data_IF_267723614618
#
_entry.id   IF_267723614618
#
_cell.length_a   1.000
_cell.length_b   1.000
_cell.length_c   1.000
_cell.angle_alpha   90.00
_cell.angle_beta   90.00
_cell.angle_gamma   90.00
#
_symmetry.space_group_name_H-M   'P 1'
#
loop_
_entity.id
_entity.type
_entity.pdbx_description
1 polymer ?
#
# COMPACT_ATOMS: atom_id res chain seq x y z
N UNK A 1 8.11 -20.91 0.38
CA UNK A 1 7.34 -19.94 1.17
C UNK A 1 7.48 -18.49 0.75
N UNK A 2 9.02 -18.00 1.79
CA UNK A 2 9.17 -16.68 1.49
C UNK A 2 9.29 -15.83 -0.13
N UNK A 3 9.90 -16.66 -1.14
CA UNK A 3 10.04 -16.47 -2.28
C UNK A 3 8.58 -15.79 -3.33
N UNK A 4 7.73 -16.65 -2.40
CA UNK A 4 6.04 -16.35 -2.95
C UNK A 4 5.60 -15.01 -2.34
N UNK A 5 5.91 -15.00 -1.29
CA UNK A 5 5.98 -13.18 -0.10
C UNK A 5 6.57 -11.73 -1.28
N UNK A 6 7.92 -12.13 -1.35
CA UNK A 6 8.62 -10.94 -2.70
C UNK A 6 8.13 -10.98 -3.74
N UNK A 7 7.36 -12.48 -4.04
CA UNK A 7 7.16 -12.08 -5.84
C UNK A 7 6.10 -11.08 -5.92
N UNK A 8 5.11 -11.65 -4.43
CA UNK A 8 3.39 -10.65 -4.53
C UNK A 8 3.53 -9.72 -4.19
N UNK A 9 4.74 -9.23 -3.04
CA UNK A 9 4.86 -7.94 -3.02
C UNK A 9 5.52 -7.02 -4.02
N UNK A 10 6.28 -7.40 -4.79
CA UNK A 10 7.10 -6.84 -6.11
C UNK A 10 5.60 -6.76 -7.08
N UNK A 11 4.38 -7.58 -7.09
CA UNK A 11 3.12 -6.98 -7.79
C UNK A 11 2.48 -6.39 -7.19
N UNK A 12 2.13 -6.27 -6.02
CA UNK A 12 1.85 -5.17 -5.02
C UNK A 12 1.73 -3.83 -5.30
N UNK A 13 3.26 -3.99 -5.32
CA UNK A 13 4.08 -2.36 -5.45
C UNK A 13 3.86 -2.12 -6.98
N UNK A 14 4.28 -2.77 -7.84
CA UNK A 14 3.98 -2.21 -9.20
C UNK A 14 2.58 -1.49 -9.56
N UNK A 15 1.68 -2.74 -8.91
CA UNK A 15 -0.23 -1.62 -8.92
C UNK A 15 -0.34 -0.59 -8.50
N UNK A 16 0.46 -0.59 -7.62
CA UNK A 16 0.36 0.84 -6.45
C UNK A 16 1.25 1.70 -7.06
N UNK A 17 2.45 1.52 -7.80
CA UNK A 17 2.85 2.54 -8.14
C UNK A 17 2.23 3.25 -9.36
N UNK A 18 1.96 2.08 -9.85
CA UNK A 18 0.40 3.04 -11.28
C UNK A 18 -0.21 3.46 -10.97
N UNK A 19 -0.55 3.62 -9.53
CA UNK A 19 -1.91 3.99 -8.99
C UNK A 19 -0.97 5.64 -8.54
N UNK A 20 0.15 5.66 -8.18
CA UNK A 20 0.50 6.76 -7.50
C UNK A 20 1.23 7.69 -8.81
N UNK A 21 0.98 7.07 -10.08
CA UNK A 21 1.61 7.55 -11.54
C UNK A 21 -0.12 8.81 -11.90
N UNK A 22 -1.18 7.53 -11.62
CA UNK A 22 -2.44 7.90 -11.66
C UNK A 22 -2.79 9.24 -10.79
N UNK A 23 -2.47 9.14 -9.43
CA UNK A 23 -2.74 10.25 -8.36
C UNK A 23 -1.79 11.75 -8.62
N UNK A 24 -0.78 11.49 -9.01
CA UNK A 24 0.48 12.50 -9.86
C UNK A 24 -0.22 13.43 -10.83
N UNK A 25 -0.70 12.61 -11.73
CA UNK A 25 -1.41 13.24 -13.27
C UNK A 25 -2.69 13.71 -13.00
N UNK A 26 -3.46 13.38 -12.02
CA UNK A 26 -4.63 14.40 -11.58
C UNK A 26 -4.74 14.97 -10.42
N UNK A 27 -3.85 14.99 -9.60
CA UNK A 27 -3.36 16.03 -8.36
C UNK A 27 -3.96 15.90 -7.29
N UNK A 28 -4.06 14.29 -7.48
CA UNK A 28 -4.61 13.52 -6.24
C UNK A 28 -3.50 13.64 -5.00
N UNK A 29 -4.02 13.37 -3.77
CA UNK A 29 -3.23 13.06 -2.78
C UNK A 29 -2.41 11.56 -2.75
N UNK A 30 -1.26 11.88 -2.28
CA UNK A 30 -0.24 10.37 -2.20
C UNK A 30 -1.32 9.42 -1.05
N UNK A 31 -1.60 10.28 0.03
CA UNK A 31 -2.10 9.37 1.25
C UNK A 31 -4.08 9.71 0.90
N UNK A 32 -4.16 8.46 1.34
CA UNK A 32 -5.94 8.61 1.68
C UNK A 32 -6.45 8.04 2.96
N UNK A 33 -6.31 8.66 3.93
CA UNK A 33 -6.87 8.08 5.26
C UNK A 33 -7.75 6.90 5.40
N UNK A 34 -9.12 7.16 5.02
CA UNK A 34 -10.46 6.91 5.03
C UNK A 34 -10.45 5.90 3.85
N UNK A 35 -9.66 5.56 2.87
CA UNK A 35 -9.25 4.07 2.07
C UNK A 35 -8.42 3.47 2.68
N UNK A 36 -7.18 4.05 3.78
CA UNK A 36 -6.69 3.22 4.52
C UNK A 36 -7.27 2.43 5.91
N UNK A 37 -7.91 2.99 6.77
CA UNK A 37 -8.70 2.59 7.44
C UNK A 37 -9.48 1.09 7.24
N UNK A 38 -10.24 1.67 5.91
CA UNK A 38 -11.01 0.58 5.39
C UNK A 38 -10.29 -0.48 4.35
N UNK A 39 -8.91 -0.49 4.41
CA UNK A 39 -7.72 -1.58 3.98
C UNK A 39 -7.71 -2.23 5.48
N UNK A 40 -7.26 -1.50 6.45
CA UNK A 40 -6.90 -2.41 7.77
C UNK A 40 -7.52 -2.86 8.18
N UNK A 41 -9.45 -2.45 8.29
CA UNK A 41 -10.34 -3.05 8.77
C UNK A 41 -10.61 -4.36 8.10
N UNK A 42 -10.85 -4.60 6.79
CA UNK A 42 -10.77 -6.06 5.75
C UNK A 42 -9.47 -6.70 6.27
N UNK A 43 -8.40 -6.11 6.21
CA UNK A 43 -6.86 -7.18 6.36
C UNK A 43 -6.94 -7.97 7.89
N UNK A 44 -7.28 -6.80 8.65
CA UNK A 44 -7.70 -7.71 9.88
C UNK A 44 -9.25 -8.68 10.11
N UNK A 45 -9.67 -8.72 9.11
CA UNK A 45 -10.86 -9.68 9.20
C UNK A 45 -10.22 -10.48 8.58
N UNK A 46 -9.46 -10.96 7.32
CA UNK A 46 -8.96 -11.84 6.14
C UNK A 46 -7.69 -12.77 7.44
N UNK A 47 -7.08 -12.02 8.46
CA UNK A 47 -6.01 -12.24 9.42
C UNK A 47 -6.80 -12.97 9.86
N UNK A 48 -8.18 -13.02 10.73
CA UNK A 48 -9.09 -13.59 11.78
C UNK A 48 -8.81 -14.96 11.05
N UNK A 49 -9.75 -14.91 9.49
CA UNK A 49 -10.12 -15.94 8.34
C UNK A 49 -9.54 -17.18 8.88
N UNK A 50 -7.88 -16.59 8.50
CA UNK A 50 -6.58 -17.42 8.27
C UNK A 50 -5.89 -17.94 9.30
N UNK A 51 -6.49 -17.64 10.62
CA UNK A 51 -5.84 -17.85 12.14
C UNK A 51 -4.51 -17.31 12.14
N UNK A 52 -4.41 -15.70 11.36
CA UNK A 52 -2.76 -14.85 11.89
C UNK A 52 -3.68 -13.97 12.88
N UNK A 53 -2.53 -13.99 14.04
CA UNK A 53 -2.87 -12.70 14.85
C UNK A 53 -3.13 -11.35 14.00
N UNK A 54 -4.58 -10.59 14.60
CA UNK A 54 -4.40 -9.32 13.93
C UNK A 54 -3.62 -8.50 14.20
N UNK A 55 -3.30 -8.31 15.37
CA UNK A 55 -2.30 -7.12 15.47
C UNK A 55 -0.84 -7.10 14.60
N UNK A 56 -0.75 -8.43 14.58
CA UNK A 56 0.69 -8.86 13.60
C UNK A 56 -0.05 -8.39 11.93
N UNK A 57 -1.16 -8.94 11.80
CA UNK A 57 -1.64 -8.20 10.20
C UNK A 57 -1.63 -6.75 9.68
N UNK A 58 -2.42 -5.96 10.98
CA UNK A 58 -2.00 -4.63 11.19
C UNK A 58 -0.56 -3.89 11.03
N UNK A 59 0.46 -4.38 11.81
CA UNK A 59 1.38 -3.88 11.54
C UNK A 59 2.13 -4.02 10.54
N UNK A 60 2.27 -5.46 10.15
CA UNK A 60 2.70 -5.30 8.55
C UNK A 60 1.94 -4.97 7.55
N UNK A 61 0.59 -4.80 7.76
CA UNK A 61 0.27 -3.77 6.46
C UNK A 61 0.47 -2.43 6.36
N UNK A 62 0.07 -1.66 7.76
CA UNK A 62 0.69 -0.21 7.79
C UNK A 62 2.80 -0.25 7.72
N UNK A 63 3.28 -0.80 8.01
CA UNK A 63 4.53 -0.86 6.97
C UNK A 63 4.63 -0.85 5.34
N UNK A 64 3.83 -1.80 5.26
CA UNK A 64 3.42 -1.96 3.38
C UNK A 64 2.89 -0.75 2.66
N UNK A 65 1.99 -0.32 3.98
CA UNK A 65 1.05 1.06 3.40
C UNK A 65 2.02 2.54 3.48
N UNK A 66 2.67 2.66 4.60
CA UNK A 66 3.71 3.48 4.80
C UNK A 66 4.80 3.69 3.79
N UNK A 67 5.15 2.40 2.84
CA UNK A 67 6.28 2.36 1.87
C UNK A 67 5.57 2.64 0.59
N UNK A 68 4.41 1.99 0.40
CA UNK A 68 3.37 2.96 -0.40
C UNK A 68 3.63 4.19 -1.03
N UNK A 69 3.39 4.98 0.38
CA UNK A 69 2.57 6.56 0.62
C UNK A 69 3.96 6.70 -0.43
N UNK A 70 5.36 6.68 0.39
CA UNK A 70 6.55 7.19 -0.15
C UNK A 70 6.79 7.08 -1.34
N UNK A 71 6.60 5.94 -1.99
CA UNK A 71 6.63 5.68 -3.08
C UNK A 71 5.36 6.91 -4.22
N UNK A 72 4.64 6.48 -3.57
CA UNK A 72 3.37 8.09 -4.41
C UNK A 72 4.17 9.71 -4.02
N UNK A 73 4.58 9.75 -2.98
CA UNK A 73 5.27 10.88 -2.77
C UNK A 73 6.73 11.34 -3.82
N UNK A 74 7.85 10.32 -4.38
CA UNK A 74 8.29 10.25 -4.79
C UNK A 74 7.94 10.42 -6.72
N UNK A 75 6.98 9.80 -6.87
CA UNK A 75 6.22 10.09 -8.25
C UNK A 75 5.55 11.43 -8.19
N UNK A 76 5.14 11.48 -7.06
CA UNK A 76 4.60 13.74 -7.33
C UNK A 76 5.79 14.62 -7.33
N UNK A 77 6.58 14.23 -6.69
CA UNK A 77 7.68 15.22 -6.95
C UNK A 77 8.71 15.32 -7.92
N UNK A 78 8.77 14.13 -8.60
CA UNK A 78 9.32 13.41 -10.37
C UNK A 78 8.76 14.34 -11.19
N UNK A 79 7.07 14.08 -11.22
CA UNK A 79 6.19 14.34 -12.25
C UNK A 79 6.01 16.18 -11.81
N UNK A 80 6.50 16.72 -10.74
CA UNK A 80 6.13 18.27 -10.84
C UNK A 80 7.76 19.17 -11.16
N UNK A 81 9.11 18.29 -11.46
CA UNK A 81 10.27 18.75 -11.92
C UNK A 81 10.64 18.17 -13.72
N UNK A 82 9.28 17.24 -13.80
CA UNK A 82 9.46 17.66 -15.16
C UNK A 82 8.36 18.09 -16.10
#
# INVERSE_FOLDING_TARGET
MDAALIHLLAERFKVTQRVGELKAAHGLAPADPDREARQIARLRALAVDARLDPEFAEKFLNFVVAEVIRHHEAIASDTATA
#
